data_IF_235518802247
#
_entry.id   IF_235518802247
#
_cell.length_a   1.000
_cell.length_b   1.000
_cell.length_c   1.000
_cell.angle_alpha   90.00
_cell.angle_beta   90.00
_cell.angle_gamma   90.00
#
_symmetry.space_group_name_H-M   'P 1'
#
loop_
_entity.id
_entity.type
_entity.pdbx_description
1 polymer ?
#
# COMPACT_ATOMS: atom_id res chain seq x y z
N UNK A 1 12.78 -13.89 -2.77
CA UNK A 1 13.09 -12.89 -3.23
C UNK A 1 13.65 -12.60 -4.53
N UNK A 2 15.08 -13.39 -4.77
CA UNK A 2 15.95 -12.43 -5.93
C UNK A 2 15.14 -13.71 -7.48
N UNK A 3 14.19 -14.89 -6.98
CA UNK A 3 13.12 -15.29 -8.01
C UNK A 3 12.67 -14.16 -8.69
N UNK A 4 11.76 -13.55 -7.91
CA UNK A 4 10.77 -12.56 -8.07
C UNK A 4 11.77 -11.26 -8.78
N UNK A 5 12.48 -10.76 -8.28
CA UNK A 5 13.37 -9.93 -8.67
C UNK A 5 13.95 -9.99 -10.51
N UNK A 6 14.08 -11.25 -10.60
CA UNK A 6 14.59 -11.36 -11.79
C UNK A 6 13.45 -11.20 -12.59
N UNK A 7 12.03 -11.22 -12.37
CA UNK A 7 11.25 -10.68 -13.39
C UNK A 7 10.15 -9.45 -12.97
N UNK A 8 10.29 -8.76 -12.36
CA UNK A 8 10.24 -7.85 -11.80
C UNK A 8 11.43 -6.51 -12.00
N UNK A 9 11.44 -5.70 -13.20
CA UNK A 9 12.16 -4.74 -13.46
C UNK A 9 11.84 -3.51 -12.59
N UNK A 10 12.78 -2.69 -12.13
CA UNK A 10 12.98 -0.97 -11.92
C UNK A 10 12.96 -0.48 -12.70
N UNK A 11 11.66 0.68 -13.53
CA UNK A 11 11.85 1.67 -14.47
C UNK A 11 11.01 2.49 -14.84
N UNK A 12 11.41 3.76 -14.57
CA UNK A 12 10.98 5.21 -14.03
C UNK A 12 9.62 5.27 -15.71
N UNK A 13 8.86 4.57 -15.34
CA UNK A 13 7.49 4.37 -16.76
C UNK A 13 6.45 4.14 -15.73
N UNK A 14 5.55 4.08 -16.20
CA UNK A 14 4.24 3.97 -15.39
C UNK A 14 3.63 2.69 -15.63
N UNK A 15 3.53 2.00 -17.05
CA UNK A 15 3.71 0.17 -17.67
C UNK A 15 4.97 -0.68 -17.04
N UNK A 16 6.02 -0.07 -16.90
CA UNK A 16 7.19 -1.08 -16.70
C UNK A 16 7.88 -1.04 -15.09
N UNK A 17 6.96 0.00 -14.37
CA UNK A 17 7.80 -0.14 -13.06
C UNK A 17 7.52 -1.19 -11.94
N UNK A 18 8.06 -1.79 -11.85
CA UNK A 18 7.71 -3.02 -10.85
C UNK A 18 6.48 -4.51 -11.61
N UNK A 19 6.38 -3.81 -13.13
CA UNK A 19 5.90 -4.90 -14.17
C UNK A 19 6.08 -6.35 -14.16
N UNK A 20 5.78 -7.26 -13.85
CA UNK A 20 6.57 -8.55 -13.71
C UNK A 20 6.71 -8.97 -15.23
N UNK A 21 7.78 -9.29 -15.48
CA UNK A 21 7.56 -9.98 -17.15
C UNK A 21 6.78 -11.12 -17.63
N UNK A 22 5.29 -10.84 -17.90
CA UNK A 22 4.32 -11.37 -18.47
C UNK A 22 4.18 -11.44 -20.21
N UNK A 23 4.11 -12.53 -21.22
CA UNK A 23 3.79 -12.67 -22.38
C UNK A 23 2.68 -13.56 -22.77
N UNK A 24 2.08 -14.17 -22.38
CA UNK A 24 1.32 -15.43 -23.10
C UNK A 24 -0.45 -15.41 -22.50
N UNK A 25 -0.47 -14.85 -21.77
CA UNK A 25 -2.27 -14.85 -21.12
C UNK A 25 -3.43 -14.49 -21.97
N UNK A 26 -2.61 -13.47 -22.81
CA UNK A 26 -3.68 -12.74 -23.87
C UNK A 26 -3.93 -13.82 -24.63
N UNK A 27 -3.61 -14.78 -24.74
CA UNK A 27 -3.65 -16.00 -25.61
C UNK A 27 -4.82 -16.82 -25.25
N UNK A 28 -5.21 -16.94 -23.67
CA UNK A 28 -5.86 -17.63 -23.09
C UNK A 28 -7.27 -16.86 -22.68
N UNK A 29 -7.01 -15.48 -22.45
CA UNK A 29 -7.66 -14.84 -21.59
C UNK A 29 -7.87 -13.00 -21.98
N UNK A 30 -7.05 -12.88 -23.06
CA UNK A 30 -7.82 -11.38 -23.52
C UNK A 30 -8.32 -11.56 -25.05
N UNK A 31 -9.15 -10.80 -25.76
CA UNK A 31 -10.28 -10.70 -26.12
C UNK A 31 -9.01 -10.43 -27.71
N UNK A 32 -7.77 -9.42 -27.59
CA UNK A 32 -6.62 -9.59 -28.54
C UNK A 32 -5.88 -10.62 -28.38
N UNK A 33 -5.88 -12.09 -28.86
CA UNK A 33 -5.15 -13.00 -28.59
C UNK A 33 -3.72 -12.92 -29.42
N UNK A 34 -2.23 -12.68 -28.88
CA UNK A 34 -1.78 -12.90 -29.25
C UNK A 34 -0.35 -12.92 -28.07
N UNK A 35 1.29 -12.82 -28.34
CA UNK A 35 2.29 -13.14 -27.84
C UNK A 35 2.92 -11.96 -27.48
N UNK A 36 2.37 -11.25 -26.55
CA UNK A 36 3.03 -9.84 -26.09
C UNK A 36 3.36 -9.35 -24.61
N UNK A 37 4.37 -8.19 -24.60
CA UNK A 37 4.50 -8.15 -23.16
C UNK A 37 3.19 -7.59 -23.18
N UNK A 38 2.72 -7.89 -21.80
CA UNK A 38 1.68 -7.41 -20.69
C UNK A 38 2.03 -6.49 -20.05
N UNK A 39 1.53 -5.33 -19.93
CA UNK A 39 1.68 -4.35 -18.70
C UNK A 39 0.44 -4.62 -17.95
N UNK A 40 0.78 -4.52 -16.63
CA UNK A 40 -0.53 -4.51 -15.48
C UNK A 40 -0.91 -6.11 -15.57
N UNK A 41 -0.69 -7.04 -16.11
CA UNK A 41 -0.77 -8.20 -15.90
C UNK A 41 -1.13 -8.70 -14.21
N UNK A 42 -1.99 -9.78 -13.69
CA UNK A 42 -1.81 -9.99 -12.47
C UNK A 42 -0.66 -10.78 -11.29
N UNK A 43 0.47 -11.36 -12.54
CA UNK A 43 1.28 -11.64 -11.72
C UNK A 43 2.18 -10.54 -11.29
N UNK A 44 2.46 -9.21 -11.88
CA UNK A 44 3.02 -8.06 -11.02
C UNK A 44 2.38 -7.79 -9.61
N UNK A 45 1.29 -7.75 -9.52
CA UNK A 45 0.58 -7.09 -8.54
C UNK A 45 1.08 -8.29 -6.93
N UNK A 46 0.65 -9.49 -7.56
CA UNK A 46 1.24 -10.99 -6.95
C UNK A 46 2.57 -10.31 -6.27
N UNK A 47 3.23 -10.65 -6.99
CA UNK A 47 4.75 -10.93 -6.84
C UNK A 47 4.90 -9.21 -5.83
N UNK A 48 4.56 -7.84 -5.95
CA UNK A 48 4.92 -6.83 -5.48
C UNK A 48 4.58 -7.25 -3.74
N UNK A 49 3.58 -8.16 -3.62
CA UNK A 49 3.29 -8.32 -2.27
C UNK A 49 5.00 -9.37 -1.39
N UNK A 50 5.40 -10.11 -2.25
CA UNK A 50 6.57 -10.55 -1.65
C UNK A 50 7.63 -9.68 -1.51
N UNK A 51 7.65 -8.52 -2.33
CA UNK A 51 8.83 -7.36 -1.78
C UNK A 51 8.46 -6.63 -1.10
N UNK A 52 7.34 -6.02 -0.74
CA UNK A 52 6.81 -5.05 0.24
C UNK A 52 6.79 -5.79 1.09
N UNK A 53 6.40 -7.50 1.81
CA UNK A 53 6.60 -8.08 2.99
C UNK A 53 8.15 -7.72 3.41
N UNK A 54 9.25 -8.49 2.63
CA UNK A 54 10.78 -8.20 2.94
C UNK A 54 11.17 -6.91 3.00
N UNK A 55 10.38 -5.56 2.37
CA UNK A 55 11.03 -4.51 2.76
C UNK A 55 10.72 -4.29 3.92
N UNK A 56 9.41 -4.47 4.35
CA UNK A 56 8.90 -4.44 6.14
C UNK A 56 9.82 -5.15 7.38
N UNK A 57 9.90 -6.16 6.44
CA UNK A 57 10.93 -6.81 7.64
C UNK A 57 12.59 -6.62 7.53
N UNK A 58 12.83 -5.62 6.56
CA UNK A 58 14.34 -5.35 6.65
C UNK A 58 14.31 -3.98 6.10
N UNK A 59 14.02 -2.55 6.53
CA UNK A 59 13.61 -1.39 5.77
C UNK A 59 14.84 -0.80 5.31
N UNK A 60 15.56 -1.10 4.87
CA UNK A 60 16.71 -0.86 4.83
C UNK A 60 17.07 -0.40 3.26
N UNK A 61 16.95 -1.73 2.18
CA UNK A 61 16.89 -1.67 1.10
C UNK A 61 15.47 -1.17 -0.09
N UNK A 62 15.56 0.04 -0.14
CA UNK A 62 14.57 1.28 -0.55
C UNK A 62 14.76 0.65 -1.94
N UNK A 63 15.19 -0.21 -2.80
CA UNK A 63 15.03 -0.56 -4.18
C UNK A 63 13.92 -1.80 -4.09
N UNK A 64 13.71 -2.61 -3.06
CA UNK A 64 12.38 -3.44 -2.85
C UNK A 64 11.51 -2.59 -2.99
N UNK A 65 11.36 -1.44 -2.37
CA UNK A 65 9.97 -0.53 -2.07
C UNK A 65 9.84 -0.23 -3.38
N UNK A 66 10.57 0.68 -4.07
CA UNK A 66 10.67 1.11 -5.43
C UNK A 66 9.85 -0.06 -6.28
N UNK A 67 10.24 -1.10 -6.33
CA UNK A 67 10.18 -2.39 -7.26
C UNK A 67 8.73 -2.41 -6.44
N UNK A 68 8.32 -2.87 -5.25
CA UNK A 68 7.40 -3.27 -5.09
C UNK A 68 6.16 -2.28 -5.05
N UNK A 69 6.12 -1.36 -4.87
CA UNK A 69 5.68 -0.42 -4.60
C UNK A 69 4.59 -0.11 -6.18
N UNK A 70 5.69 0.15 -7.01
CA UNK A 70 5.14 0.09 -8.76
C UNK A 70 4.09 -1.36 -9.07
N UNK A 71 4.58 -1.94 -8.73
CA UNK A 71 4.40 -3.44 -9.04
C UNK A 71 2.73 -3.80 -8.33
N UNK A 72 2.39 -3.31 -7.14
CA UNK A 72 1.26 -2.88 -6.37
C UNK A 72 0.22 -1.99 -7.13
N UNK A 73 0.83 -1.22 -7.34
CA UNK A 73 0.19 0.01 -7.66
C UNK A 73 -0.43 -0.19 -9.30
N UNK A 74 0.34 -0.26 -9.91
CA UNK A 74 -0.22 -0.37 -11.69
C UNK A 74 -1.11 -1.27 -11.94
N UNK A 75 -1.52 -1.90 -10.90
CA UNK A 75 -3.23 -2.81 -11.44
C UNK A 75 -4.02 -1.79 -11.26
N UNK A 76 -4.07 -0.51 -10.68
CA UNK A 76 -5.10 0.41 -10.57
C UNK A 76 -5.22 0.74 -11.92
N UNK A 77 -4.77 0.66 -12.71
CA UNK A 77 -4.62 1.79 -14.15
C UNK A 77 -5.49 0.63 -14.91
N UNK A 78 -5.58 -0.52 -14.78
CA UNK A 78 -6.72 -1.65 -15.14
C UNK A 78 -7.91 -1.00 -15.41
N UNK A 79 -8.20 -0.26 -13.97
CA UNK A 79 -9.19 -0.26 -13.63
C UNK A 79 -10.16 0.92 -14.09
N UNK A 80 -10.84 1.05 -15.38
CA UNK A 80 -11.83 2.18 -15.88
C UNK A 80 -12.31 3.07 -14.75
N UNK A 81 -13.00 4.61 -15.40
CA UNK A 81 -13.61 5.25 -14.32
C UNK A 81 -15.22 4.81 -14.62
N UNK A 82 -15.76 4.05 -14.85
CA UNK A 82 -16.92 3.34 -15.14
C UNK A 82 -16.92 1.80 -14.27
N UNK A 83 -15.87 1.58 -13.91
CA UNK A 83 -15.39 0.31 -12.82
C UNK A 83 -15.17 -0.69 -13.72
N UNK A 84 -15.14 -0.73 -15.06
CA UNK A 84 -14.78 -2.06 -15.86
C UNK A 84 -13.25 -1.93 -15.65
N UNK A 85 -12.60 -3.25 -15.16
CA UNK A 85 -10.86 -3.26 -15.20
C UNK A 85 -10.94 -5.18 -16.22
N UNK A 86 -9.44 -3.86 -16.90
CA UNK A 86 -8.94 -4.73 -17.91
C UNK A 86 -8.06 -5.95 -17.52
N UNK A 87 -7.62 -7.24 -18.33
CA UNK A 87 -7.05 -8.14 -17.64
C UNK A 87 -5.56 -7.53 -17.63
N UNK A 88 -5.36 -6.92 -18.93
CA UNK A 88 -3.28 -6.35 -19.06
C UNK A 88 -3.97 -4.99 -20.21
N UNK A 89 -2.71 -4.31 -19.98
CA UNK A 89 -2.07 -3.54 -21.52
C UNK A 89 -1.18 -4.11 -22.01
N UNK A 90 -2.17 -3.98 -23.68
CA UNK A 90 -1.27 -4.54 -24.68
C UNK A 90 -0.21 -3.53 -24.99
N UNK A 91 1.17 -4.26 -24.80
CA UNK A 91 1.97 -3.16 -25.05
C UNK A 91 3.05 -2.61 -26.60
N UNK A 92 2.43 -3.26 -27.66
CA UNK A 92 2.83 -3.14 -28.35
C UNK A 92 2.47 -1.70 -29.32
N UNK A 93 3.62 -0.78 -30.22
CA UNK A 93 3.44 0.63 -30.02
C UNK A 93 2.17 0.77 -30.94
N UNK A 94 1.88 -0.13 -31.66
CA UNK A 94 0.68 0.22 -32.51
C UNK A 94 -0.50 -0.62 -32.33
N UNK A 95 -0.68 -0.51 -30.33
CA UNK A 95 -2.09 -0.97 -30.13
C UNK A 95 -2.16 -0.10 -29.37
N UNK A 96 -1.20 -0.23 -27.99
CA UNK A 96 -1.54 0.75 -26.91
C UNK A 96 -2.92 0.80 -26.61
N UNK A 97 -3.45 0.00 -25.83
CA UNK A 97 -4.56 0.12 -25.74
C UNK A 97 -4.84 -1.10 -24.46
N UNK A 98 -6.23 -0.81 -23.64
CA UNK A 98 -6.47 -1.81 -22.32
C UNK A 98 -7.01 -3.01 -22.98
N UNK A 99 -6.90 -4.32 -22.94
CA UNK A 99 -7.76 -5.35 -22.94
C UNK A 99 -9.04 -4.97 -22.65
N UNK A 100 -10.00 -5.70 -24.10
CA UNK A 100 -11.20 -5.74 -23.76
C UNK A 100 -12.28 -6.37 -23.06
N UNK A 101 -11.12 -7.38 -22.47
CA UNK A 101 -11.78 -8.41 -21.57
C UNK A 101 -11.54 -8.04 -20.12
N UNK A 102 -12.21 -8.53 -19.02
CA UNK A 102 -11.55 -8.76 -17.24
C UNK A 102 -10.47 -9.50 -17.08
N UNK A 103 -10.90 -10.71 -18.27
CA UNK A 103 -10.06 -11.53 -18.02
C UNK A 103 -10.03 -12.67 -16.70
N UNK A 104 -8.96 -12.55 -16.54
CA UNK A 104 -7.79 -12.97 -14.62
C UNK A 104 -7.27 -11.49 -14.16
N UNK A 105 -8.26 -10.94 -14.05
CA UNK A 105 -7.64 -9.39 -13.64
C UNK A 105 -7.81 -9.67 -11.95
N UNK A 106 -8.90 -10.18 -11.72
CA UNK A 106 -8.98 -10.65 -10.06
C UNK A 106 -7.72 -10.80 -9.05
N UNK A 107 -7.53 -11.76 -9.07
CA UNK A 107 -5.69 -11.99 -8.52
C UNK A 107 -4.91 -10.44 -8.47
N UNK A 108 -4.75 -9.94 -9.70
CA UNK A 108 -4.14 -8.41 -9.57
C UNK A 108 -4.72 -7.44 -8.91
N UNK A 109 -6.19 -7.34 -9.10
CA UNK A 109 -6.76 -6.61 -7.79
C UNK A 109 -6.50 -6.75 -6.42
N UNK A 110 -6.55 -8.19 -5.91
CA UNK A 110 -5.96 -8.48 -4.79
C UNK A 110 -4.93 -8.12 -4.14
N UNK A 111 -3.87 -8.19 -5.01
CA UNK A 111 -2.05 -7.67 -5.01
C UNK A 111 -2.23 -6.67 -4.67
N UNK A 112 -3.44 -5.40 -5.60
CA UNK A 112 -3.70 -4.25 -5.16
C UNK A 112 -3.62 -4.14 -3.33
N UNK A 113 -5.22 -4.60 -3.65
CA UNK A 113 -5.99 -4.16 -1.96
C UNK A 113 -4.98 -4.71 -1.39
N UNK A 114 -4.48 -5.85 -0.83
CA UNK A 114 -3.67 -6.28 0.12
C UNK A 114 -1.89 -5.82 0.17
N UNK A 115 -1.54 -5.50 -0.79
CA UNK A 115 -0.40 -4.64 -0.31
C UNK A 115 -0.46 -2.97 -0.67
N UNK A 116 -1.60 -2.33 -0.55
CA UNK A 116 -1.78 -0.91 -0.27
C UNK A 116 -1.32 -0.55 0.78
N UNK A 117 -0.68 0.21 0.94
CA UNK A 117 -0.31 1.21 2.17
C UNK A 117 0.61 2.60 2.05
N UNK A 118 0.42 3.37 3.30
CA UNK A 118 1.27 4.54 2.95
C UNK A 118 2.89 4.11 3.46
N UNK A 119 3.52 4.30 2.72
CA UNK A 119 5.21 4.12 3.41
C UNK A 119 6.27 5.49 3.95
N UNK A 120 6.43 5.22 4.96
CA UNK A 120 7.69 6.93 5.43
C UNK A 120 9.00 5.51 5.50
N UNK A 121 10.07 6.34 4.56
CA UNK A 121 11.37 5.83 4.81
C UNK A 121 12.45 6.39 4.31
N UNK A 122 13.43 6.23 5.09
CA UNK A 122 14.54 6.94 5.14
C UNK A 122 15.35 5.87 3.66
N UNK A 123 15.64 6.95 2.80
CA UNK A 123 16.17 6.67 1.36
C UNK A 123 17.34 7.43 1.64
N UNK A 124 18.29 6.61 1.21
CA UNK A 124 19.89 6.94 0.64
C UNK A 124 20.08 7.98 -0.72
N UNK A 125 19.17 8.19 -1.26
CA UNK A 125 19.52 9.44 -2.38
C UNK A 125 18.70 9.90 -1.89
N UNK A 126 17.59 10.08 -1.12
CA UNK A 126 15.94 11.38 -1.01
C UNK A 126 15.90 11.82 0.76
N UNK A 127 16.70 11.02 1.13
CA UNK A 127 16.27 11.25 3.00
C UNK A 127 14.77 10.45 2.75
N UNK A 128 14.47 10.93 4.29
CA UNK A 128 12.75 10.93 4.20
C UNK A 128 11.81 11.19 3.45
N UNK A 129 11.08 10.29 2.85
CA UNK A 129 10.54 10.01 1.86
C UNK A 129 8.85 9.71 2.31
N UNK A 130 7.96 9.52 1.56
CA UNK A 130 6.38 9.24 1.87
C UNK A 130 6.04 8.52 0.19
N UNK A 131 5.91 7.64 0.41
CA UNK A 131 5.15 6.97 -0.51
C UNK A 131 3.37 6.31 -0.42
N UNK A 132 2.80 6.77 -1.56
CA UNK A 132 1.81 6.90 -0.94
C UNK A 132 0.67 7.87 -0.34
N UNK A 133 1.77 8.88 0.00
CA UNK A 133 1.48 9.95 1.02
C UNK A 133 1.74 11.22 1.23
N UNK A 134 1.67 12.52 1.58
CA UNK A 134 2.36 13.26 1.30
C UNK A 134 2.93 13.95 2.71
N UNK A 135 4.17 13.81 3.31
CA UNK A 135 4.56 14.61 3.82
C UNK A 135 4.77 15.37 4.38
N UNK A 136 4.94 15.87 5.82
CA UNK A 136 4.66 17.35 5.94
C UNK A 136 5.40 17.61 7.66
N UNK A 137 6.06 18.79 7.69
CA UNK A 137 6.93 19.24 8.47
C UNK A 137 6.01 20.10 9.19
N UNK A 138 5.11 20.49 9.80
CA UNK A 138 4.10 21.21 9.97
C UNK A 138 4.22 20.95 11.98
N UNK A 139 4.74 20.18 12.15
CA UNK A 139 4.57 19.61 13.68
C UNK A 139 6.04 20.08 14.26
N UNK A 140 6.88 21.01 13.78
CA UNK A 140 8.05 21.27 14.17
C UNK A 140 8.96 20.04 13.99
N UNK A 141 10.24 20.53 14.95
CA UNK A 141 11.88 19.70 14.00
C UNK A 141 11.63 18.17 14.91
N UNK A 142 10.25 18.04 15.68
CA UNK A 142 10.55 16.34 16.11
C UNK A 142 9.80 16.31 15.66
N UNK A 143 8.53 16.01 15.16
CA UNK A 143 7.28 15.14 14.65
C UNK A 143 7.15 15.68 13.12
N UNK A 144 7.21 14.23 12.81
CA UNK A 144 6.85 13.93 11.27
C UNK A 144 5.20 14.11 10.57
N UNK A 145 4.57 14.43 9.97
CA UNK A 145 3.49 14.07 9.73
C UNK A 145 3.48 13.53 8.25
N UNK A 146 1.99 13.03 8.19
CA UNK A 146 1.60 12.18 6.37
C UNK A 146 0.32 11.91 6.61
N UNK A 147 -0.25 12.37 5.54
CA UNK A 147 -1.04 12.32 5.08
C UNK A 147 -1.45 11.30 3.83
N UNK A 148 -2.24 10.20 4.29
CA UNK A 148 -2.33 9.23 3.59
C UNK A 148 -3.10 9.52 2.15
N UNK A 149 -2.68 8.77 0.88
CA UNK A 149 -3.21 8.91 -0.03
C UNK A 149 -2.73 7.78 -1.00
N UNK A 150 -2.32 6.72 -0.42
CA UNK A 150 -2.72 5.84 -0.86
C UNK A 150 -4.21 5.25 -1.52
N UNK A 151 -4.48 4.11 -2.47
CA UNK A 151 -5.79 3.92 -3.09
C UNK A 151 -6.61 2.90 -1.95
N UNK A 152 -5.82 2.65 -1.10
CA UNK A 152 -6.62 1.88 0.03
C UNK A 152 -7.12 2.76 1.81
N UNK A 153 -5.86 3.80 1.89
CA UNK A 153 -5.75 4.02 2.82
C UNK A 153 -5.82 3.71 4.07
N UNK A 154 -5.78 2.15 4.05
CA UNK A 154 -6.18 1.40 5.68
C UNK A 154 -5.04 1.00 6.62
N UNK A 155 -3.82 1.37 5.92
CA UNK A 155 -2.67 0.52 6.16
C UNK A 155 -0.98 1.74 5.84
N UNK A 156 -0.27 1.69 7.32
CA UNK A 156 0.54 2.79 7.16
C UNK A 156 2.05 1.65 7.72
N UNK A 157 2.77 1.94 7.10
CA UNK A 157 4.11 1.29 7.89
C UNK A 157 5.19 2.80 7.84
N UNK A 158 5.97 2.75 9.08
CA UNK A 158 6.84 3.62 9.29
C UNK A 158 7.87 3.26 9.73
N UNK A 159 9.07 3.21 8.65
CA UNK A 159 10.40 2.62 8.35
C UNK A 159 11.32 3.13 9.80
N UNK A 160 11.33 4.18 9.91
CA UNK A 160 12.05 4.73 11.34
C UNK A 160 11.97 3.67 12.47
N UNK A 161 10.49 3.80 12.01
CA UNK A 161 10.03 2.97 13.91
C UNK A 161 9.72 1.49 13.88
N UNK A 162 10.39 1.29 12.43
CA UNK A 162 9.89 -0.33 11.92
C UNK A 162 8.38 -1.38 12.44
N UNK A 163 7.57 0.18 12.46
CA UNK A 163 6.31 -0.25 12.79
C UNK A 163 4.74 -0.45 11.60
N UNK A 164 4.23 -1.36 11.92
CA UNK A 164 3.02 -1.34 10.55
C UNK A 164 1.90 -1.24 11.92
N UNK A 165 0.75 -0.26 11.11
CA UNK A 165 -0.36 -0.33 11.57
C UNK A 165 -1.46 -0.35 10.51
N UNK A 166 -2.35 -1.58 10.52
CA UNK A 166 -3.75 -1.10 10.38
C UNK A 166 -5.12 -1.63 10.31
N UNK A 167 -5.92 -1.28 9.65
CA UNK A 167 -7.26 -0.84 10.09
C UNK A 167 -8.33 -2.03 8.91
N UNK A 168 -9.43 -2.69 9.54
CA UNK A 168 -10.32 -3.06 8.95
C UNK A 168 -11.75 -2.39 7.95
N UNK A 169 -11.79 -1.31 8.65
CA UNK A 169 -12.72 -0.25 8.54
C UNK A 169 -11.92 1.13 8.96
N UNK A 170 -13.35 2.21 8.24
CA UNK A 170 -12.81 3.51 7.91
C UNK A 170 -11.65 3.76 6.68
N UNK A 171 -11.31 4.11 6.76
CA UNK A 171 -9.44 5.32 6.22
C UNK A 171 -8.73 5.52 7.64
N UNK A 172 -7.48 5.66 7.54
CA UNK A 172 -6.21 6.09 8.21
C UNK A 172 -6.36 7.36 7.52
N UNK A 173 -6.84 8.78 7.94
CA UNK A 173 -6.98 9.99 7.36
C UNK A 173 -5.42 10.23 7.28
N UNK A 174 -4.78 10.74 8.21
CA UNK A 174 -3.16 10.84 8.42
C UNK A 174 -2.70 10.27 10.10
N UNK A 175 -1.25 10.44 9.53
CA UNK A 175 -0.51 10.07 11.04
C UNK A 175 0.53 11.10 11.33
N UNK A 176 0.63 11.16 12.73
CA UNK A 176 2.14 11.85 12.91
C UNK A 176 2.85 10.75 13.93
N UNK A 177 4.13 11.20 13.68
CA UNK A 177 5.11 10.51 15.09
C UNK A 177 6.09 11.43 15.58
N UNK A 178 6.66 11.35 16.94
CA UNK A 178 7.11 11.82 17.36
C UNK A 178 8.44 11.12 17.25
N UNK A 179 10.05 12.02 16.90
CA UNK A 179 11.27 11.20 16.95
C UNK A 179 11.47 10.67 18.47
N UNK A 180 11.81 11.66 19.13
CA UNK A 180 12.22 11.11 20.59
C UNK A 180 11.35 10.14 21.33
N UNK A 181 10.09 10.15 21.50
CA UNK A 181 8.82 9.39 22.30
C UNK A 181 8.84 8.18 21.47
N UNK A 182 8.73 8.26 19.93
CA UNK A 182 8.59 7.03 19.11
C UNK A 182 6.76 6.95 19.30
N UNK A 183 5.95 8.08 19.49
CA UNK A 183 4.82 8.11 19.66
C UNK A 183 4.03 8.27 18.46
N UNK A 184 2.98 7.48 18.21
CA UNK A 184 2.25 7.58 16.81
C UNK A 184 1.07 8.13 17.35
N UNK A 185 0.64 9.32 16.84
CA UNK A 185 -1.37 9.45 16.59
C UNK A 185 -1.51 9.14 15.34
N UNK A 186 -2.63 8.55 14.70
CA UNK A 186 -3.26 8.19 13.58
C UNK A 186 -4.50 8.41 13.83
N UNK A 187 -5.24 9.53 12.90
CA UNK A 187 -6.37 10.09 12.98
C UNK A 187 -6.84 9.23 11.58
N UNK A 188 -8.12 8.70 12.12
CA UNK A 188 -8.91 7.43 11.79
C UNK A 188 -10.04 8.36 11.18
N UNK A 189 -11.42 8.11 10.11
CA UNK A 189 -12.25 8.80 9.63
C UNK A 189 -12.84 7.61 8.93
N UNK A 190 -13.96 7.74 7.93
CA UNK A 190 -14.84 7.33 7.29
C UNK A 190 -15.14 8.38 6.16
N UNK A 191 -15.14 7.51 5.19
CA UNK A 191 -16.00 8.44 3.52
C UNK A 191 -16.77 8.49 3.67
N UNK A 192 -16.97 9.90 2.97
CA UNK A 192 -18.66 10.52 2.83
C UNK A 192 -19.16 9.51 1.38
N UNK A 193 -20.88 9.22 1.51
CA UNK A 193 -21.47 8.24 0.86
C UNK A 193 -21.21 6.98 0.22
N UNK A 194 -20.37 6.33 1.24
CA UNK A 194 -20.17 4.64 0.98
C UNK A 194 -20.74 4.36 2.50
N UNK A 195 -21.09 2.60 2.89
CA UNK A 195 -21.62 2.07 4.23
C UNK A 195 -20.27 2.35 5.24
N UNK A 196 -20.91 3.35 6.60
CA UNK A 196 -20.00 3.57 7.53
C UNK A 196 -20.48 1.97 8.77
N UNK A 197 -18.89 2.08 9.17
CA UNK A 197 -18.76 1.07 10.29
C UNK A 197 -18.85 2.09 11.58
N UNK A 198 -19.26 0.98 12.38
CA UNK A 198 -19.61 1.16 13.76
C UNK A 198 -18.20 1.49 14.73
N UNK A 199 -17.32 0.74 14.33
CA UNK A 199 -16.22 0.23 14.62
C UNK A 199 -15.16 -0.07 13.99
N UNK A 200 -13.56 0.36 14.46
CA UNK A 200 -13.08 -0.68 13.64
C UNK A 200 -11.87 -1.20 14.21
N UNK A 201 -11.38 -2.40 14.20
CA UNK A 201 -10.04 -2.64 14.82
C UNK A 201 -8.79 -2.39 14.48
N UNK A 202 -7.78 -1.84 14.96
CA UNK A 202 -6.43 -1.36 15.15
C UNK A 202 -5.63 -2.48 15.25
N UNK A 203 -5.12 -2.92 14.63
CA UNK A 203 -3.56 -3.98 14.34
C UNK A 203 -2.42 -3.04 14.97
N UNK A 204 -1.43 -3.45 15.41
CA UNK A 204 -0.18 -3.02 15.55
C UNK A 204 0.82 -3.96 15.63
N UNK A 205 2.04 -4.06 14.65
CA UNK A 205 2.97 -5.00 14.75
C UNK A 205 4.25 -4.26 14.18
N UNK A 206 5.19 -4.92 15.33
CA UNK A 206 6.78 -4.30 15.08
C UNK A 206 7.26 -5.27 13.84
N UNK A 207 7.55 -4.80 12.86
CA UNK A 207 8.09 -5.91 11.75
C UNK A 207 9.40 -5.72 11.73
N UNK A 208 10.37 -4.53 12.28
CA UNK A 208 11.94 -4.33 12.41
C UNK A 208 12.48 -3.64 13.44
N UNK A 209 13.44 -4.22 14.10
CA UNK A 209 13.93 -3.66 15.17
C UNK A 209 13.23 -4.12 16.81
N UNK A 210 13.78 -4.05 17.97
CA UNK A 210 13.39 -4.41 19.14
C UNK A 210 12.31 -3.89 20.02
N UNK A 211 11.99 -2.57 19.69
CA UNK A 211 10.85 -1.52 20.06
C UNK A 211 9.34 -2.44 19.68
N UNK A 212 8.80 -3.03 20.72
CA UNK A 212 7.51 -3.31 20.52
C UNK A 212 6.47 -2.06 21.02
N UNK A 213 5.20 -2.15 20.11
CA UNK A 213 4.46 -1.10 20.45
C UNK A 213 2.82 -1.56 20.91
N UNK A 214 2.35 -0.85 21.06
CA UNK A 214 0.75 -1.33 21.35
C UNK A 214 -0.12 0.25 21.31
N UNK A 215 -1.50 0.04 21.75
CA UNK A 215 -2.06 1.28 21.42
C UNK A 215 -2.34 2.12 23.07
N UNK A 216 -1.79 2.71 22.89
CA UNK A 216 -1.82 3.24 24.82
C UNK A 216 -3.27 4.51 24.50
N UNK A 217 -3.66 4.82 23.65
CA UNK A 217 -5.37 5.40 24.25
C UNK A 217 -6.03 4.51 24.90
N UNK A 218 -6.20 5.36 26.14
CA UNK A 218 -7.22 4.71 27.24
C UNK A 218 -8.51 4.01 26.92
N UNK A 219 -9.29 3.26 27.43
CA UNK A 219 -10.82 3.04 27.57
C UNK A 219 -11.07 2.13 26.20
N UNK A 220 -10.07 1.74 25.05
CA UNK A 220 -10.33 0.77 24.16
C UNK A 220 -10.24 -0.74 25.03
N UNK A 221 -11.01 -1.39 24.38
CA UNK A 221 -11.16 -3.04 24.73
C UNK A 221 -10.34 -3.72 23.44
N UNK A 222 -9.82 -5.06 23.73
CA UNK A 222 -8.88 -5.87 22.59
C UNK A 222 -9.84 -6.45 21.51
N UNK A 223 -9.87 -6.69 20.92
CA UNK A 223 -11.20 -7.90 19.79
C UNK A 223 -9.76 -8.09 18.33
N UNK A 224 -10.21 -9.75 18.21
CA UNK A 224 -9.18 -9.98 17.32
C UNK A 224 -7.53 -9.73 16.86
N UNK A 225 -7.18 -9.90 17.83
CA UNK A 225 -5.88 -9.46 18.56
C UNK A 225 -5.62 -7.97 18.33
N UNK A 226 -6.34 -6.94 18.32
CA UNK A 226 -6.13 -5.77 18.23
C UNK A 226 -6.49 -4.79 18.80
N UNK A 227 -7.05 -3.76 18.50
CA UNK A 227 -8.13 -2.78 19.37
C UNK A 227 -8.94 -1.86 19.01
N UNK A 228 -10.29 -2.36 19.03
CA UNK A 228 -11.54 -1.88 18.81
C UNK A 228 -11.56 -0.31 18.91
N UNK A 229 -11.57 0.61 17.83
CA UNK A 229 -11.75 1.73 18.31
C UNK A 229 -13.08 2.11 17.56
N UNK A 230 -14.22 2.54 18.57
CA UNK A 230 -15.24 3.70 18.16
C UNK A 230 -15.45 4.04 16.77
N UNK A 231 -15.79 4.58 15.76
CA UNK A 231 -16.00 4.97 14.74
C UNK A 231 -17.09 6.04 14.47
N UNK A 232 -17.39 6.86 14.30
CA UNK A 232 -18.55 7.99 13.77
C UNK A 232 -18.64 8.37 12.49
N UNK A 233 -19.63 8.84 11.57
CA UNK A 233 -19.58 8.83 10.48
C UNK A 233 -19.29 10.36 10.05
N UNK A 234 -19.48 11.06 11.42
CA UNK A 234 -19.12 13.17 11.21
C UNK A 234 -17.39 13.55 11.82
N UNK A 235 -17.01 12.41 12.89
CA UNK A 235 -15.45 13.25 13.08
C UNK A 235 -14.46 12.46 12.76
N UNK A 236 -13.27 12.84 13.41
CA UNK A 236 -11.84 12.17 13.22
C UNK A 236 -12.13 11.77 14.62
N UNK A 237 -11.49 10.08 14.60
CA UNK A 237 -10.70 9.90 15.59
C UNK A 237 -9.09 9.53 15.99
N UNK A 238 -8.71 9.77 16.85
CA UNK A 238 -7.39 9.66 17.41
C UNK A 238 -7.00 8.79 18.12
N UNK A 239 -6.31 7.23 17.34
CA UNK A 239 -5.61 6.63 18.21
C UNK A 239 -4.05 6.70 18.59
N UNK A 240 -3.54 6.57 19.58
CA UNK A 240 -2.27 6.84 19.89
C UNK A 240 -1.80 5.30 20.37
N UNK A 241 -0.78 5.25 19.30
CA UNK A 241 0.29 4.08 19.66
C UNK A 241 1.53 4.07 19.85
N UNK A 242 2.26 3.56 20.85
CA UNK A 242 3.61 4.10 21.41
C UNK A 242 4.58 2.54 22.13
N UNK A 243 5.71 2.52 22.57
CA UNK A 243 6.24 1.92 22.78
C UNK A 243 5.51 0.72 24.39
N UNK A 244 6.06 -0.13 23.89
CA UNK A 244 4.76 -0.93 24.96
C UNK A 244 6.12 -1.72 26.34
#
# INVERSE_FOLDING_TARGET
MNTVLGFMPSVPHWGWNGNARRYWDNIYGGKLRRIERQIHHYGSGLNALVLLSAFRSNPTDSYLLRVGYGGMNGPLSNIHQDGFAAASFHSWPDTLAWDAYSGDYGPNFLGLILGAATYVVEDEDVGLVAYGGILSSEGGENTISVQTRDSVRRKVFIGPLGLLIHVDAGIIEQFSYDIASKVVSVVLSQLTGVPSAQSTVVWVETTYGDTNYTVITSGLEQERMGWKVPLNSTSLVTVRVGPS
#
